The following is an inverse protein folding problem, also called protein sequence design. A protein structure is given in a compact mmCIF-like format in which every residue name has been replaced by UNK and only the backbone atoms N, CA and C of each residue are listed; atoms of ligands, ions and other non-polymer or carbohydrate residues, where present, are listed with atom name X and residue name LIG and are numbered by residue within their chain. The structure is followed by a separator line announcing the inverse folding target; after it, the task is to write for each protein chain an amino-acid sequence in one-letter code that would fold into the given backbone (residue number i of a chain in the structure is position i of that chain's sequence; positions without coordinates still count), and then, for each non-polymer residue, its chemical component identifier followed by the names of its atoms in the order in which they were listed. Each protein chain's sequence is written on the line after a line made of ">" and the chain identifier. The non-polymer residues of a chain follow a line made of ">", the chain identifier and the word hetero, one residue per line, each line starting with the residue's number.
data_IF_132946671421
#
_entry.id   IF_132946671421
#
_cell.length_a   1.000
_cell.length_b   1.000
_cell.length_c   1.000
_cell.angle_alpha   90.00
_cell.angle_beta   90.00
_cell.angle_gamma   90.00
#
_symmetry.space_group_name_H-M   'P 1'
#
loop_
_entity.id
_entity.type
_entity.pdbx_description
1 polymer ?
#
# COMPACT_ATOMS: atom_id res chain seq x y z
N UNK A 1 8.39 23.88 -9.62
CA UNK A 1 7.39 23.38 -8.43
C UNK A 1 8.04 22.27 -7.95
N UNK A 2 8.38 21.95 -6.97
CA UNK A 2 8.35 20.78 -6.25
C UNK A 2 7.26 19.81 -6.25
N UNK A 3 6.68 18.64 -7.48
CA UNK A 3 5.62 17.84 -7.38
C UNK A 3 6.01 16.90 -6.28
N UNK A 4 5.14 17.09 -5.76
CA UNK A 4 5.29 15.95 -4.21
C UNK A 4 5.55 14.35 -4.71
N UNK A 5 6.20 13.96 -4.09
CA UNK A 5 6.00 12.16 -4.53
C UNK A 5 5.45 11.70 -3.79
N UNK A 6 4.11 11.15 -3.64
CA UNK A 6 3.19 10.82 -3.30
C UNK A 6 2.82 9.19 -3.29
N UNK A 7 3.25 8.49 -2.84
CA UNK A 7 3.35 7.03 -2.66
C UNK A 7 2.60 6.22 -2.10
N UNK A 8 2.08 5.43 -2.40
CA UNK A 8 1.12 3.78 -1.41
C UNK A 8 2.26 3.12 -1.45
N UNK A 9 2.10 2.60 0.07
CA UNK A 9 2.59 1.47 0.41
C UNK A 9 1.63 0.60 1.36
N UNK A 10 1.59 -0.30 0.34
CA UNK A 10 0.80 -1.06 0.70
C UNK A 10 1.48 -2.41 1.68
N UNK A 11 0.94 -2.75 2.84
CA UNK A 11 1.70 -3.88 3.95
C UNK A 11 0.69 -5.15 3.49
N UNK A 12 1.36 -6.13 3.14
CA UNK A 12 1.46 -7.47 2.91
C UNK A 12 2.26 -8.59 3.61
N UNK A 13 2.06 -9.31 4.19
CA UNK A 13 2.97 -10.90 4.51
C UNK A 13 1.64 -12.29 4.35
N UNK A 14 2.33 -13.12 4.23
CA UNK A 14 1.85 -14.13 3.83
C UNK A 14 1.39 -15.13 5.18
N UNK A 15 1.96 -14.85 6.00
CA UNK A 15 2.02 -15.75 7.05
C UNK A 15 0.60 -15.07 7.97
N UNK A 16 -0.24 -15.36 7.65
CA UNK A 16 -1.68 -15.33 8.69
C UNK A 16 -2.04 -16.32 9.02
N UNK A 17 -2.54 -16.19 10.74
CA UNK A 17 -2.65 -17.34 11.53
C UNK A 17 -4.28 -17.69 11.63
N UNK A 18 -5.18 -16.80 11.04
CA UNK A 18 -6.54 -16.91 10.03
C UNK A 18 -6.88 -18.04 9.19
N UNK A 19 -6.13 -16.83 7.77
CA UNK A 19 -6.35 -17.66 6.49
C UNK A 19 -4.35 -17.28 6.04
N UNK A 20 -4.26 -18.54 5.39
CA UNK A 20 -2.82 -18.45 4.95
C UNK A 20 -2.76 -18.34 3.59
N UNK A 21 -1.69 -17.27 3.32
CA UNK A 21 -1.55 -16.67 1.95
C UNK A 21 -2.80 -15.74 1.77
N UNK A 22 -3.80 -15.22 2.81
CA UNK A 22 -4.63 -14.53 1.79
C UNK A 22 -4.40 -13.72 0.78
N UNK A 23 -3.90 -12.73 0.57
CA UNK A 23 -2.95 -12.11 -0.46
C UNK A 23 -3.26 -12.43 -1.74
N UNK A 24 -2.81 -13.68 -1.50
CA UNK A 24 -2.36 -14.59 -2.77
C UNK A 24 -3.83 -15.10 -3.33
N UNK A 25 -5.01 -15.50 -2.52
CA UNK A 25 -6.02 -16.40 -3.01
C UNK A 25 -6.70 -15.55 -4.26
N UNK A 26 -7.42 -16.39 -4.97
CA UNK A 26 -8.28 -15.14 -5.96
C UNK A 26 -9.58 -14.96 -5.60
N UNK A 27 -9.70 -13.52 -5.94
CA UNK A 27 -10.75 -12.47 -5.91
C UNK A 27 -11.37 -11.99 -7.37
N UNK A 28 -12.42 -13.10 -7.66
CA UNK A 28 -12.71 -12.71 -9.40
C UNK A 28 -11.63 -13.49 -10.47
N UNK A 29 -10.96 -14.34 -9.66
CA UNK A 29 -9.72 -14.87 -10.94
C UNK A 29 -8.49 -14.12 -10.67
N UNK A 30 -8.28 -13.00 -10.00
CA UNK A 30 -7.00 -12.66 -9.84
C UNK A 30 -6.75 -12.79 -8.21
N UNK A 31 -5.31 -12.57 -7.72
CA UNK A 31 -4.57 -12.60 -6.69
C UNK A 31 -5.39 -11.58 -5.97
N UNK A 32 -6.13 -11.64 -4.41
CA UNK A 32 -6.69 -10.46 -3.89
C UNK A 32 -5.63 -8.92 -4.04
N UNK A 33 -4.56 -9.33 -3.75
CA UNK A 33 -3.52 -8.07 -3.75
C UNK A 33 -3.45 -7.69 -5.06
N UNK A 34 -3.26 -8.30 -6.12
CA UNK A 34 -3.53 -7.16 -8.08
C UNK A 34 -5.09 -6.68 -7.61
N UNK A 35 -5.88 -7.00 -7.56
CA UNK A 35 -7.01 -6.72 -7.05
C UNK A 35 -6.94 -5.22 -6.68
N UNK A 36 -6.21 -5.25 -5.56
CA UNK A 36 -5.84 -4.08 -4.52
C UNK A 36 -4.79 -2.92 -5.68
N UNK A 37 -3.54 -3.54 -6.14
CA UNK A 37 -3.24 -2.82 -7.25
C UNK A 37 -3.88 -2.27 -8.12
N UNK A 38 -4.49 -3.12 -8.84
CA UNK A 38 -5.32 -2.63 -9.92
C UNK A 38 -6.21 -1.51 -9.96
N UNK A 39 -6.71 -1.62 -8.96
CA UNK A 39 -8.20 -0.43 -8.16
C UNK A 39 -7.16 0.67 -7.94
N UNK A 40 -5.81 0.65 -7.02
CA UNK A 40 -5.66 1.60 -6.43
C UNK A 40 -4.63 2.95 -7.91
N UNK A 41 -4.38 1.84 -9.24
CA UNK A 41 -3.86 2.24 -10.14
C UNK A 41 -4.81 3.85 -10.74
N UNK A 42 -5.83 3.57 -10.32
CA UNK A 42 -7.12 4.83 -10.65
C UNK A 42 -6.59 6.40 -9.60
N UNK A 43 -6.02 6.52 -8.48
CA UNK A 43 -5.55 7.53 -8.00
C UNK A 43 -4.73 8.31 -9.23
N UNK A 44 -5.06 9.62 -9.23
CA UNK A 44 -4.45 10.84 -9.77
C UNK A 44 -3.50 11.21 -9.05
N UNK A 45 -3.40 11.49 -7.79
CA UNK A 45 -2.26 12.16 -7.17
C UNK A 45 -1.33 11.37 -6.47
N UNK A 46 -1.23 9.99 -6.76
CA UNK A 46 -0.39 9.14 -6.51
C UNK A 46 0.60 8.76 -7.87
N UNK A 47 2.24 8.65 -7.41
CA UNK A 47 3.02 8.72 -8.22
C UNK A 47 3.42 7.26 -8.23
N UNK A 48 3.53 6.48 -7.54
CA UNK A 48 4.28 5.17 -7.50
C UNK A 48 3.03 4.39 -6.17
N UNK A 49 2.80 3.16 -7.00
CA UNK A 49 2.32 1.81 -5.80
C UNK A 49 3.52 0.85 -5.43
N UNK A 50 3.81 0.91 -3.97
CA UNK A 50 5.13 0.08 -3.38
C UNK A 50 4.56 -1.19 -2.33
N UNK A 51 4.59 -2.74 -2.84
CA UNK A 51 4.13 -3.45 -1.68
C UNK A 51 5.46 -3.96 -1.19
N UNK A 52 4.67 -3.32 0.12
CA UNK A 52 5.85 -3.81 1.61
C UNK A 52 5.73 -5.27 2.46
N UNK A 53 6.85 -5.71 1.54
CA UNK A 53 6.44 -7.50 2.52
C UNK A 53 7.60 -7.51 3.49
N UNK A 54 8.09 -8.97 4.18
CA UNK A 54 8.66 -9.08 5.21
C UNK A 54 9.77 -9.78 4.18
N UNK A 55 11.54 -9.73 4.73
CA UNK A 55 12.55 -10.68 4.05
C UNK A 55 12.31 -12.09 4.55
N UNK A 56 11.23 -12.68 5.21
CA UNK A 56 10.80 -13.69 5.64
C UNK A 56 11.07 -15.35 4.07
N UNK A 57 11.00 -15.90 4.10
CA UNK A 57 11.32 -16.61 3.24
C UNK A 57 9.57 -17.24 2.51
N UNK A 58 8.64 -17.04 3.23
CA UNK A 58 7.48 -17.33 3.20
C UNK A 58 6.89 -16.20 2.11
N UNK A 59 7.10 -14.84 2.25
CA UNK A 59 6.35 -13.49 1.63
C UNK A 59 7.67 -13.87 0.31
N UNK A 60 8.86 -14.79 -0.08
CA UNK A 60 9.20 -14.71 -1.54
C UNK A 60 8.34 -14.69 -2.82
N UNK A 61 7.17 -15.68 -2.69
CA UNK A 61 5.76 -16.04 -3.39
C UNK A 61 5.24 -14.15 -3.81
N UNK A 62 5.25 -13.22 -2.81
CA UNK A 62 4.80 -11.94 -2.90
C UNK A 62 5.49 -11.30 -3.81
N UNK A 63 7.24 -11.23 -3.05
CA UNK A 63 8.34 -10.69 -4.70
C UNK A 63 8.10 -11.40 -5.92
N UNK A 64 8.07 -13.03 -5.89
CA UNK A 64 8.20 -13.09 -7.43
C UNK A 64 6.88 -12.62 -8.22
N UNK A 65 5.69 -12.40 -7.79
CA UNK A 65 4.29 -11.96 -8.09
C UNK A 65 4.78 -10.27 -8.69
N UNK A 66 5.19 -9.81 -7.58
CA UNK A 66 5.66 -8.11 -7.74
C UNK A 66 6.43 -8.16 -9.14
N UNK A 67 7.80 -9.15 -9.43
CA UNK A 67 8.03 -9.20 -10.38
C UNK A 67 7.70 -9.50 -11.74
N UNK A 68 6.85 -10.38 -11.94
CA UNK A 68 5.99 -11.33 -12.89
C UNK A 68 5.17 -9.82 -13.33
N UNK A 69 4.43 -8.99 -12.49
CA UNK A 69 3.61 -8.29 -12.71
C UNK A 69 4.39 -6.58 -13.16
N UNK A 70 5.78 -6.41 -12.75
CA UNK A 70 6.23 -5.32 -12.86
C UNK A 70 5.82 -4.17 -12.04
N UNK A 71 5.51 -5.03 -10.84
CA UNK A 71 5.36 -3.74 -9.22
C UNK A 71 5.93 -3.45 -8.54
N UNK A 72 6.46 -2.08 -8.33
CA UNK A 72 7.49 -1.87 -7.42
C UNK A 72 7.38 -2.33 -5.88
N UNK A 73 8.09 -2.72 -5.07
CA UNK A 73 8.11 -3.75 -3.68
C UNK A 73 9.40 -3.42 -2.80
N UNK A 74 9.14 -3.60 -1.24
CA UNK A 74 10.26 -3.57 -0.74
C UNK A 74 10.00 -4.74 0.82
N UNK A 75 11.27 -5.18 0.37
CA UNK A 75 11.41 -6.12 1.74
C UNK A 75 12.18 -5.53 2.50
N UNK A 76 11.60 -5.54 4.12
CA UNK A 76 12.29 -5.30 5.71
C UNK A 76 11.70 -6.09 6.30
N UNK A 77 11.55 -5.35 7.72
CA UNK A 77 11.23 -6.10 9.01
C UNK A 77 9.90 -6.89 9.37
N UNK A 78 10.27 -8.19 9.48
CA UNK A 78 8.91 -8.92 9.86
C UNK A 78 7.93 -8.63 10.62
N UNK A 79 8.70 -8.10 11.94
CA UNK A 79 7.88 -7.95 12.74
C UNK A 79 7.64 -6.13 12.91
N UNK A 80 8.40 -5.15 12.79
CA UNK A 80 8.33 -4.12 12.85
C UNK A 80 7.81 -3.52 11.56
N UNK A 81 6.44 -3.34 11.13
CA UNK A 81 5.67 -2.43 9.86
C UNK A 81 6.22 -1.17 9.38
N UNK A 82 6.07 -0.63 10.91
CA UNK A 82 6.48 1.30 10.58
C UNK A 82 8.68 1.10 10.97
N UNK A 83 9.22 0.45 11.27
CA UNK A 83 10.28 0.16 10.23
C UNK A 83 10.44 -0.22 8.75
N UNK A 84 9.37 -0.46 8.12
CA UNK A 84 9.73 -1.48 6.90
C UNK A 84 8.79 0.05 6.07
N UNK A 85 8.05 0.77 6.76
CA UNK A 85 7.55 1.79 5.59
C UNK A 85 8.36 2.77 5.92
N UNK A 86 9.07 3.02 7.00
CA UNK A 86 10.25 4.15 6.78
C UNK A 86 11.32 4.17 5.88
N UNK A 87 11.82 2.65 5.85
CA UNK A 87 13.19 2.04 5.21
C UNK A 87 12.71 2.42 3.46
N UNK A 88 11.37 2.18 3.03
CA UNK A 88 10.55 1.85 1.87
C UNK A 88 10.40 3.16 1.22
N UNK A 89 9.86 4.27 2.54
CA UNK A 89 9.76 5.54 1.79
C UNK A 89 10.81 6.19 1.64
N UNK A 90 12.01 6.21 2.16
CA UNK A 90 13.16 6.51 1.96
C UNK A 90 13.63 5.65 0.64
N UNK A 91 13.89 4.90 0.60
CA UNK A 91 14.07 4.23 -0.72
C UNK A 91 13.27 4.52 -2.22
N UNK A 92 12.38 5.15 -1.85
CA UNK A 92 11.76 5.50 -2.95
C UNK A 92 11.31 7.37 -3.07
N UNK A 93 12.16 7.74 -2.30
CA UNK A 93 12.09 9.03 -2.22
C UNK A 93 10.56 10.02 -1.80
N UNK A 94 9.77 9.11 -0.65
CA UNK A 94 8.57 9.70 -0.42
C UNK A 94 8.65 11.04 0.15
N UNK A 95 7.69 11.99 -0.45
CA UNK A 95 7.48 13.09 0.47
C UNK A 95 5.68 12.85 1.04
N UNK A 96 5.01 12.31 0.67
CA UNK A 96 3.46 12.21 1.59
C UNK A 96 3.19 10.39 0.91
N UNK A 97 3.66 9.62 2.23
CA UNK A 97 2.70 7.82 2.13
C UNK A 97 1.51 7.98 2.63
N UNK A 98 1.27 7.05 1.56
CA UNK A 98 0.09 6.78 1.71
C UNK A 98 -0.16 4.96 2.51
N UNK A 99 -0.53 4.77 3.82
CA UNK A 99 -0.32 3.84 4.21
C UNK A 99 -1.52 2.91 3.75
N UNK A 100 -1.87 1.54 3.37
CA UNK A 100 -2.70 0.69 2.72
C UNK A 100 -2.46 -0.70 3.28
N UNK A 101 -3.47 -1.44 3.92
CA UNK A 101 -3.27 -2.38 4.03
C UNK A 101 -3.90 -3.58 2.93
N UNK A 102 -3.00 -4.87 2.69
CA UNK A 102 -2.78 -5.96 1.76
C UNK A 102 -4.10 -6.60 1.18
N UNK A 103 -5.26 -6.74 2.73
CA UNK A 103 -6.22 -7.34 2.90
C UNK A 103 -7.68 -6.40 2.52
N UNK A 104 -7.18 -5.16 1.97
CA UNK A 104 -8.05 -4.09 1.88
C UNK A 104 -8.42 -3.79 0.23
N UNK A 105 -9.13 -5.23 -0.62
CA UNK A 105 -9.22 -4.94 -2.03
C UNK A 105 -9.92 -3.51 -2.63
N UNK A 106 -10.90 -3.32 -1.26
CA UNK A 106 -12.03 -2.33 -1.86
C UNK A 106 -11.75 -0.50 -1.54
N UNK A 107 -10.72 -0.83 -1.09
CA UNK A 107 -9.67 0.73 -0.40
C UNK A 107 -10.02 1.55 -1.74
N UNK A 108 -10.21 3.04 -1.64
CA UNK A 108 -10.97 3.76 -2.48
C UNK A 108 -10.01 4.84 -3.48
N UNK A 109 -9.79 4.87 -4.40
CA UNK A 109 -8.95 5.73 -5.00
C UNK A 109 -9.08 7.46 -5.02
N UNK A 110 -10.45 7.68 -5.00
CA UNK A 110 -10.92 9.01 -5.46
C UNK A 110 -10.73 9.38 -3.74
N UNK A 111 -11.27 8.46 -2.64
CA UNK A 111 -11.05 8.64 -1.27
C UNK A 111 -9.56 9.44 -1.24
N UNK A 112 -8.44 8.28 -1.15
CA UNK A 112 -7.50 8.40 -1.33
C UNK A 112 -6.89 10.37 -2.12
N UNK A 113 -7.25 9.98 -3.20
CA UNK A 113 -6.93 11.48 -3.95
C UNK A 113 -7.14 12.88 -2.78
N UNK A 114 -8.12 12.98 -2.38
CA UNK A 114 -9.24 13.85 -1.17
C UNK A 114 -8.21 14.11 -0.39
N UNK A 115 -8.01 12.96 0.48
CA UNK A 115 -7.02 13.37 1.32
C UNK A 115 -5.56 13.38 1.02
N UNK A 116 -5.06 13.23 0.04
CA UNK A 116 -3.79 13.93 -0.08
C UNK A 116 -3.76 15.27 -0.36
N UNK A 117 -5.29 15.59 -1.49
CA UNK A 117 -5.49 16.82 -1.60
C UNK A 117 -5.13 17.71 -0.37
N UNK A 118 -6.17 17.32 0.60
CA UNK A 118 -6.23 18.10 2.20
C UNK A 118 -5.08 17.82 2.83
N UNK A 119 -4.19 16.78 2.61
CA UNK A 119 -3.16 16.74 3.54
C UNK A 119 -1.66 17.57 2.97
N UNK A 120 -1.83 17.69 2.00
CA UNK A 120 -0.78 18.62 1.30
C UNK A 120 -1.19 20.20 1.18
N UNK A 121 -2.52 20.48 0.73
CA UNK A 121 -3.60 21.95 0.98
C UNK A 121 -3.28 22.50 2.59
N UNK A 122 -3.40 22.18 3.62
CA UNK A 122 -3.30 22.50 5.04
C UNK A 122 -1.79 21.47 5.56
N UNK A 123 -0.86 21.22 5.09
CA UNK A 123 -0.02 21.03 5.10
C UNK A 123 0.26 19.59 6.85
N UNK A 124 -0.86 19.22 7.06
CA UNK A 124 -1.16 18.45 7.99
C UNK A 124 -0.23 17.21 8.12
N UNK A 125 0.44 16.94 9.19
CA UNK A 125 1.50 15.70 9.57
C UNK A 125 0.58 13.78 9.32
N UNK A 126 -0.54 14.35 9.32
CA UNK A 126 -1.34 12.85 9.61
C UNK A 126 -2.61 13.16 9.13
N UNK A 127 -3.02 12.66 7.92
CA UNK A 127 -4.79 12.25 7.69
C UNK A 127 -4.77 11.07 7.68
N UNK A 128 -6.50 10.96 8.22
CA UNK A 128 -7.38 9.61 7.74
C UNK A 128 -8.68 10.05 7.64
N UNK A 129 -9.75 9.09 7.14
CA UNK A 129 -10.85 8.92 6.85
C UNK A 129 -11.56 7.89 7.86
N UNK A 130 -12.71 8.34 8.94
CA UNK A 130 -13.01 8.10 10.06
C UNK A 130 -15.08 7.77 9.05
N UNK A 131 -15.27 8.00 8.19
CA UNK A 131 -16.31 8.40 7.32
C UNK A 131 -16.56 7.40 6.60
N UNK A 132 -15.75 6.48 6.02
CA UNK A 132 -16.17 5.52 5.06
C UNK A 132 -16.10 3.97 5.83
N UNK A 133 -16.56 3.35 4.79
CA UNK A 133 -16.31 1.99 5.32
C UNK A 133 -14.98 0.89 5.95
N UNK A 134 -14.80 0.49 7.04
CA UNK A 134 -13.92 0.39 7.16
C UNK A 134 -12.65 -0.51 6.08
N UNK A 135 -13.27 -1.24 5.61
CA UNK A 135 -12.67 -1.99 4.19
C UNK A 135 -11.95 -1.09 3.44
N UNK A 136 -12.75 0.30 2.96
CA UNK A 136 -12.32 1.28 2.44
C UNK A 136 -10.64 2.30 2.95
N UNK A 137 -10.94 1.68 4.06
CA UNK A 137 -9.83 2.87 4.87
C UNK A 137 -8.59 2.87 4.51
N UNK A 138 -8.03 4.15 4.42
CA UNK A 138 -6.21 4.19 4.17
C UNK A 138 -5.96 5.97 5.05
N UNK A 139 -4.85 5.38 5.25
CA UNK A 139 -3.65 7.01 6.05
C UNK A 139 -3.03 7.77 5.33
N UNK A 140 -2.44 9.21 5.33
CA UNK A 140 -1.72 9.89 4.77
C UNK A 140 -0.86 10.25 5.79
N UNK A 141 0.14 10.32 5.74
CA UNK A 141 1.28 10.69 6.44
C UNK A 141 2.50 11.71 5.32
#
# INVERSE_FOLDING_TARGET
>A
MNIDNNIILIAVRLKSNRLKKKALLPLGGVPLIMQLVNRLQFCKLVNNIVICTSTNSDDNEIENLCIDNNINYYRGSELNVLKRFLEASKQYNANNIVRVTGDNPLTDPEVIDQMLKIHTDKNYDYTYSDSIPIGMRSEVV
#
